data_IF_577397661772
#
_entry.id   IF_577397661772
#
_cell.length_a   1.000
_cell.length_b   1.000
_cell.length_c   1.000
_cell.angle_alpha   90.00
_cell.angle_beta   90.00
_cell.angle_gamma   90.00
#
_symmetry.space_group_name_H-M   'P 1'
#
loop_
_entity.id
_entity.type
_entity.pdbx_description
1 polymer ?
#
# COMPACT_ATOMS: atom_id res chain seq x y z
N UNK A 1 4.73 -16.60 7.77
CA UNK A 1 4.11 -15.87 8.03
C UNK A 1 2.80 -15.21 7.28
N UNK A 2 1.68 -15.06 8.28
CA UNK A 2 0.44 -14.58 7.30
C UNK A 2 0.13 -12.90 7.42
N UNK A 3 0.93 -12.43 6.45
CA UNK A 3 0.66 -10.95 6.73
C UNK A 3 -0.77 -10.32 6.01
N UNK A 4 -1.47 -9.84 6.35
CA UNK A 4 -2.07 -9.19 5.70
C UNK A 4 -4.35 -10.03 5.44
N UNK A 5 -3.53 -11.02 5.57
CA UNK A 5 -5.02 -11.80 4.98
C UNK A 5 -6.33 -11.55 5.72
N UNK A 6 -7.16 -11.93 4.90
CA UNK A 6 -9.04 -11.88 5.38
C UNK A 6 -9.47 -10.87 5.89
N UNK A 7 -9.25 -10.38 7.19
CA UNK A 7 -9.95 -9.29 7.61
C UNK A 7 -9.54 -7.75 7.55
N UNK A 8 -8.04 -7.49 7.02
CA UNK A 8 -7.01 -6.57 7.22
C UNK A 8 -7.48 -5.96 6.40
N UNK A 9 -7.91 -4.54 6.77
CA UNK A 9 -8.01 -2.80 6.32
C UNK A 9 -6.60 -2.43 5.71
N UNK A 10 -5.94 -2.66 6.36
CA UNK A 10 -4.63 -1.61 5.91
C UNK A 10 -3.57 -2.49 6.37
N UNK A 11 -2.68 -2.36 5.63
CA UNK A 11 -0.87 -2.91 5.81
C UNK A 11 -0.03 -1.93 6.60
N UNK A 12 0.84 -1.66 7.39
CA UNK A 12 1.62 -0.69 8.23
C UNK A 12 3.12 -1.05 8.22
N UNK A 13 4.23 -1.11 7.40
CA UNK A 13 5.79 -1.24 7.75
C UNK A 13 6.44 -0.23 8.33
N UNK A 14 6.82 -1.00 9.49
CA UNK A 14 7.16 -0.47 10.71
C UNK A 14 9.01 -0.25 11.04
N UNK A 15 9.24 -1.66 10.16
CA UNK A 15 10.34 -2.01 10.21
C UNK A 15 11.68 -2.59 8.86
N UNK A 16 12.11 -2.64 8.64
CA UNK A 16 13.26 -2.22 7.01
C UNK A 16 14.00 -3.11 6.76
N UNK A 17 13.01 -4.68 7.75
CA UNK A 17 13.31 -5.81 6.86
C UNK A 17 12.99 -6.33 5.57
N UNK A 18 14.33 -6.78 4.95
CA UNK A 18 14.32 -7.22 3.20
C UNK A 18 13.63 -8.02 2.95
N UNK A 19 12.36 -8.78 3.76
CA UNK A 19 11.55 -9.85 3.27
C UNK A 19 10.23 -9.07 2.70
N UNK A 20 10.28 -8.03 3.46
CA UNK A 20 8.68 -7.16 2.99
C UNK A 20 8.89 -6.50 1.68
N UNK A 21 9.96 -6.50 0.83
CA UNK A 21 10.20 -5.64 -0.21
C UNK A 21 9.97 -7.30 -1.62
N UNK A 22 10.06 -8.35 -0.76
CA UNK A 22 10.03 -9.62 -1.49
C UNK A 22 8.58 -10.13 -1.39
N UNK A 23 7.36 -9.77 -0.90
CA UNK A 23 6.17 -10.14 -0.29
C UNK A 23 5.38 -10.40 -1.55
N UNK A 24 4.59 -11.51 -2.02
CA UNK A 24 3.39 -11.10 -3.20
C UNK A 24 2.26 -10.28 -2.75
N UNK A 25 2.50 -8.98 -2.87
CA UNK A 25 1.37 -7.89 -2.80
C UNK A 25 0.48 -7.63 -3.26
N UNK A 26 0.03 -8.52 -4.67
CA UNK A 26 -0.71 -8.51 -5.56
C UNK A 26 -1.55 -10.01 -4.65
N UNK A 27 -1.15 -10.86 -4.77
CA UNK A 27 -2.18 -11.94 -3.31
C UNK A 27 -2.57 -10.99 -2.35
N UNK A 28 -1.78 -10.71 -1.46
CA UNK A 28 -2.10 -10.03 -0.06
C UNK A 28 -3.34 -9.44 -0.24
N UNK A 29 -3.51 -8.07 -1.90
CA UNK A 29 -4.25 -7.47 -1.91
C UNK A 29 -5.42 -8.21 -2.37
N UNK A 30 -5.82 -8.87 -2.86
CA UNK A 30 -6.93 -10.02 -3.16
C UNK A 30 -7.38 -10.57 -2.07
N UNK A 31 -6.66 -10.55 -0.84
CA UNK A 31 -7.08 -10.89 0.35
C UNK A 31 -7.65 -10.53 1.34
N UNK A 32 -7.63 -8.71 1.17
CA UNK A 32 -7.63 -7.70 2.25
C UNK A 32 -8.84 -7.01 2.01
N UNK A 33 -9.43 -6.19 3.26
CA UNK A 33 -10.70 -5.73 2.78
C UNK A 33 -10.89 -4.17 1.81
N UNK A 34 -11.82 -4.57 0.95
CA UNK A 34 -11.65 -3.34 0.26
C UNK A 34 -12.28 -1.89 1.19
N UNK A 35 -11.94 -0.87 0.34
CA UNK A 35 -10.72 -0.21 0.08
C UNK A 35 -9.68 -0.46 0.62
N UNK A 36 -8.17 -1.12 0.12
CA UNK A 36 -6.92 -1.70 0.98
C UNK A 36 -6.06 -0.70 0.71
N UNK A 37 -5.30 -0.32 2.20
CA UNK A 37 -4.34 0.75 1.99
C UNK A 37 -2.96 0.11 2.47
N UNK A 38 -2.07 1.10 2.16
CA UNK A 38 -0.74 0.54 2.55
C UNK A 38 0.26 1.61 3.28
N UNK A 39 0.45 1.87 4.15
CA UNK A 39 1.64 2.74 4.71
C UNK A 39 2.81 2.50 5.31
N UNK A 40 3.97 3.11 4.36
CA UNK A 40 5.46 2.31 4.33
C UNK A 40 5.85 3.88 4.88
N UNK A 41 5.86 3.48 6.10
CA UNK A 41 6.98 4.09 7.08
C UNK A 41 8.56 4.09 6.80
N UNK A 42 9.17 3.09 6.27
CA UNK A 42 10.26 2.88 5.69
C UNK A 42 10.61 3.20 4.19
N UNK A 43 9.81 3.79 3.63
CA UNK A 43 10.16 4.00 2.43
C UNK A 43 10.60 2.61 1.32
N UNK A 44 10.81 1.09 1.64
CA UNK A 44 11.12 0.04 0.98
C UNK A 44 10.16 -0.38 -0.05
N UNK A 45 8.96 -0.44 -0.79
CA UNK A 45 8.24 -0.53 -1.13
C UNK A 45 8.05 0.12 -2.32
N UNK A 46 7.88 -0.64 -3.64
CA UNK A 46 7.62 -0.30 -4.82
C UNK A 46 6.43 0.45 -4.69
N UNK A 47 5.70 2.09 -4.25
CA UNK A 47 4.62 2.54 -4.23
C UNK A 47 4.02 2.05 -5.68
N UNK A 48 4.67 2.67 -6.82
CA UNK A 48 3.90 2.31 -8.67
C UNK A 48 3.42 1.21 -8.63
N UNK A 49 3.93 0.11 -8.01
CA UNK A 49 3.58 -1.18 -8.46
C UNK A 49 1.87 -1.56 -7.36
N UNK A 50 2.10 -1.31 -6.13
CA UNK A 50 1.24 -0.91 -5.18
C UNK A 50 0.14 -0.19 -5.72
N UNK A 51 0.12 0.59 -6.33
CA UNK A 51 -0.57 1.62 -6.73
C UNK A 51 -1.50 0.83 -8.27
N UNK A 52 -0.51 0.39 -8.81
CA UNK A 52 -0.84 -0.59 -9.85
C UNK A 52 -1.87 -1.75 -9.45
N UNK A 53 -1.84 -2.43 -8.46
CA UNK A 53 -2.82 -3.51 -7.88
C UNK A 53 -3.98 -2.84 -7.07
N UNK A 54 -4.26 -1.41 -6.71
CA UNK A 54 -5.12 -0.63 -6.01
C UNK A 54 -4.98 -0.52 -4.98
N UNK A 55 -3.96 -0.79 -4.46
CA UNK A 55 -3.51 0.02 -2.81
C UNK A 55 -3.75 1.41 -3.15
N UNK A 56 -4.54 1.82 -1.72
CA UNK A 56 -3.96 3.15 -1.41
C UNK A 56 -3.00 2.94 -0.88
N UNK A 57 -2.13 3.66 -0.97
CA UNK A 57 -0.56 4.09 -0.92
C UNK A 57 -0.36 5.00 -0.01
N UNK A 58 0.45 5.28 1.29
CA UNK A 58 1.29 6.69 1.89
C UNK A 58 2.34 6.39 2.28
N UNK A 59 3.30 6.78 1.94
CA UNK A 59 4.77 6.71 2.19
C UNK A 59 5.01 8.30 2.77
N UNK A 60 5.99 7.80 3.51
CA UNK A 60 6.97 9.33 3.97
C UNK A 60 7.62 10.01 2.94
N UNK A 61 7.68 11.16 2.46
CA UNK A 61 8.12 11.69 1.93
C UNK A 61 6.98 12.11 0.41
N UNK A 62 6.51 11.00 0.37
CA UNK A 62 5.79 11.33 -0.81
C UNK A 62 4.47 12.24 -0.76
N UNK A 63 4.34 13.08 -1.93
CA UNK A 63 2.43 13.40 -1.76
C UNK A 63 1.74 12.30 -2.46
N UNK A 64 0.89 11.91 -1.30
CA UNK A 64 -0.14 11.23 -1.92
C UNK A 64 -1.01 11.06 -2.81
N UNK A 65 -0.75 10.72 -4.53
CA UNK A 65 -1.24 10.94 -5.87
C UNK A 65 -2.64 10.55 -5.69
N UNK A 66 -3.19 9.96 -4.70
CA UNK A 66 -4.73 9.27 -4.29
C UNK A 66 -5.36 10.42 -3.65
N UNK A 67 -4.81 10.68 -2.90
CA UNK A 67 -5.57 11.88 -2.45
C UNK A 67 -6.16 12.62 -2.77
N UNK A 68 -5.83 13.09 -4.49
CA UNK A 68 -6.44 13.80 -5.23
C UNK A 68 -7.43 13.16 -5.77
N UNK A 69 -7.21 12.25 -6.04
CA UNK A 69 -8.31 11.06 -6.71
C UNK A 69 -9.43 10.71 -5.49
N UNK A 70 -9.44 10.65 -4.40
CA UNK A 70 -9.96 9.87 -3.57
C UNK A 70 -10.72 10.95 -2.54
N UNK A 71 -10.74 12.81 -3.45
CA UNK A 71 -11.55 13.38 -3.07
C UNK A 71 -12.06 14.21 -4.41
N UNK A 72 -11.66 13.58 -5.41
CA UNK A 72 -12.30 13.90 -7.00
C UNK A 72 -11.92 15.20 -7.24
N UNK A 73 -10.47 15.65 -7.13
CA UNK A 73 -9.83 16.66 -7.35
C UNK A 73 -8.71 16.17 -8.58
N UNK A 74 -8.48 17.11 -10.13
CA UNK A 74 -7.83 16.48 -10.47
C UNK A 74 -6.35 17.06 -10.65
N UNK A 75 -5.38 16.17 -10.95
CA UNK A 75 -3.99 16.99 -10.95
C UNK A 75 -4.05 17.17 -12.34
N UNK A 76 -3.83 18.41 -12.61
CA UNK A 76 -3.21 19.98 -13.58
C UNK A 76 -1.87 19.19 -13.65
#
# INVERSE_FOLDING_TARGET
HKIGDGDAHAIVVLTEWDEFKALDYERIYKTMKHPASIFDGRLILDQRQLREYGFRTFAIGSAPDQAYNLFGVPLD
#
